data_IF_110323135598
#
_entry.id   IF_110323135598
#
_cell.length_a   1.000
_cell.length_b   1.000
_cell.length_c   1.000
_cell.angle_alpha   90.00
_cell.angle_beta   90.00
_cell.angle_gamma   90.00
#
_symmetry.space_group_name_H-M   'P 1'
#
loop_
_entity.id
_entity.type
_entity.pdbx_description
1 polymer ?
#
# COMPACT_ATOMS: atom_id res chain seq x y z
N UNK A 1 -8.01 11.50 22.46
CA UNK A 1 -8.63 10.89 21.02
C UNK A 1 -8.42 9.76 20.81
N UNK A 2 -9.30 8.54 20.12
CA UNK A 2 -9.39 7.37 19.96
C UNK A 2 -9.60 6.87 18.52
N UNK A 3 -8.62 6.16 17.63
CA UNK A 3 -9.40 6.00 16.16
C UNK A 3 -9.43 4.63 15.85
N UNK A 4 -9.94 4.31 15.13
CA UNK A 4 -10.03 2.56 14.79
C UNK A 4 -9.88 2.58 13.11
N UNK A 5 -9.45 1.89 12.52
CA UNK A 5 -9.48 1.79 11.49
C UNK A 5 -10.10 3.08 10.86
N UNK A 6 -9.73 3.72 10.90
CA UNK A 6 -10.43 5.50 10.01
C UNK A 6 -9.87 4.88 8.18
N UNK A 7 -10.45 5.15 7.46
CA UNK A 7 -9.92 5.25 6.06
C UNK A 7 -11.10 3.93 5.29
N UNK A 8 -11.25 2.77 6.80
CA UNK A 8 -12.24 1.75 6.23
C UNK A 8 -13.74 2.16 4.88
N UNK A 9 -13.72 1.25 3.96
CA UNK A 9 -15.15 1.87 3.26
C UNK A 9 -15.01 2.63 2.18
N UNK A 10 -13.60 2.51 1.69
CA UNK A 10 -13.63 3.04 0.32
C UNK A 10 -11.97 2.42 -0.14
N UNK A 11 -11.73 3.18 -1.69
CA UNK A 11 -10.37 2.81 -2.54
C UNK A 11 -9.50 2.75 -1.43
N UNK A 12 -8.42 1.77 -1.43
CA UNK A 12 -7.64 1.66 -0.39
C UNK A 12 -6.27 2.94 -0.52
N UNK A 13 -5.91 3.50 -1.23
CA UNK A 13 -5.13 4.67 -1.44
C UNK A 13 -5.34 5.89 -0.77
N UNK A 14 -7.14 6.24 -1.10
CA UNK A 14 -7.92 7.12 -0.53
C UNK A 14 -8.16 7.19 1.10
N UNK A 15 -8.23 5.65 1.52
CA UNK A 15 -7.93 5.51 3.22
C UNK A 15 -7.10 5.64 3.75
N UNK A 16 -5.99 5.28 3.16
CA UNK A 16 -4.46 5.43 3.34
C UNK A 16 -4.53 7.17 3.64
N UNK A 17 -4.41 7.50 2.35
CA UNK A 17 -4.22 9.34 2.58
C UNK A 17 -4.90 10.18 3.11
N UNK A 18 -6.12 9.51 3.61
CA UNK A 18 -7.18 10.37 4.88
C UNK A 18 -6.59 10.34 6.28
N UNK A 19 -6.03 8.48 6.02
CA UNK A 19 -5.80 8.35 7.58
C UNK A 19 -4.42 9.41 7.60
N UNK A 20 -3.46 8.84 6.77
CA UNK A 20 -2.07 9.68 6.68
C UNK A 20 -2.61 11.46 7.08
N UNK A 21 -3.51 11.87 6.58
CA UNK A 21 -3.49 13.51 6.43
C UNK A 21 -4.42 13.61 8.28
N UNK A 22 -5.03 12.95 8.23
CA UNK A 22 -6.02 12.78 9.66
C UNK A 22 -4.63 13.15 10.83
N UNK A 23 -3.90 11.98 10.83
CA UNK A 23 -2.93 11.71 11.71
C UNK A 23 -1.76 12.87 11.55
N UNK A 24 -1.12 13.17 10.38
CA UNK A 24 -0.41 14.99 10.94
C UNK A 24 -1.11 15.94 10.97
N UNK A 25 -2.57 16.19 10.93
CA UNK A 25 -3.41 17.20 11.29
C UNK A 25 -3.61 17.27 12.54
N UNK A 26 -3.86 15.80 13.19
CA UNK A 26 -3.95 16.04 14.66
C UNK A 26 -2.50 16.01 15.41
N UNK A 27 -1.35 15.50 14.89
CA UNK A 27 0.18 16.30 15.25
C UNK A 27 0.16 17.62 15.85
N UNK A 28 0.47 18.33 14.44
CA UNK A 28 0.65 19.02 14.14
C UNK A 28 -0.29 20.69 14.78
N UNK A 29 -1.34 20.17 14.32
CA UNK A 29 -2.83 21.13 14.63
C UNK A 29 -3.08 20.97 16.40
N UNK A 30 -3.47 20.11 16.48
CA UNK A 30 -4.70 19.45 17.61
C UNK A 30 -3.48 19.34 18.89
N UNK A 31 -2.68 18.44 18.51
CA UNK A 31 -1.77 17.85 19.50
C UNK A 31 -1.99 17.11 20.88
N UNK A 32 -3.90 16.38 20.44
CA UNK A 32 -4.28 15.83 21.58
C UNK A 32 -3.23 14.94 21.79
N UNK A 33 -3.65 13.81 22.78
CA UNK A 33 -2.91 12.60 23.23
C UNK A 33 -4.17 11.36 22.81
N UNK A 34 -3.53 10.83 21.59
CA UNK A 34 -4.11 10.06 20.56
C UNK A 34 -3.42 8.58 20.91
N UNK A 35 -4.80 7.81 20.59
CA UNK A 35 -4.47 6.21 20.63
C UNK A 35 -5.28 5.79 19.05
N UNK A 36 -4.45 5.53 17.79
CA UNK A 36 -4.70 5.16 16.80
C UNK A 36 -4.62 3.68 16.11
N UNK A 37 -5.30 2.61 15.81
CA UNK A 37 -5.20 1.23 15.35
C UNK A 37 -5.61 1.63 14.01
N UNK A 38 -5.00 0.76 13.60
CA UNK A 38 -5.17 1.06 11.75
C UNK A 38 -4.16 -0.55 11.49
N UNK A 39 -5.11 -1.01 9.60
CA UNK A 39 -4.25 -1.71 9.14
C UNK A 39 -3.60 -1.30 8.41
N UNK A 40 -2.91 -0.16 8.20
CA UNK A 40 -2.24 0.56 7.05
C UNK A 40 -1.00 0.37 7.19
N UNK A 41 0.08 -0.34 6.82
CA UNK A 41 1.66 -0.31 7.43
C UNK A 41 2.31 1.29 6.62
N UNK A 42 1.89 1.62 5.89
CA UNK A 42 2.21 2.43 5.28
C UNK A 42 2.05 4.04 6.46
N UNK A 43 1.70 3.98 7.37
CA UNK A 43 1.32 4.78 8.54
C UNK A 43 2.93 4.78 9.04
N UNK A 44 3.36 3.61 9.35
CA UNK A 44 4.68 3.27 10.04
C UNK A 44 5.34 4.36 9.58
N UNK A 45 5.60 4.68 8.24
CA UNK A 45 6.71 5.87 8.55
C UNK A 45 6.50 7.07 8.86
N UNK A 46 5.54 7.60 9.25
CA UNK A 46 4.83 8.53 10.28
C UNK A 46 5.59 8.79 11.47
N UNK A 47 6.32 7.65 12.23
CA UNK A 47 7.34 7.82 13.27
C UNK A 47 8.46 8.47 12.65
N UNK A 48 9.15 8.18 11.67
CA UNK A 48 10.53 8.42 11.23
C UNK A 48 10.41 10.42 11.07
N UNK A 49 9.28 10.44 10.45
CA UNK A 49 8.58 11.92 9.80
C UNK A 49 8.62 12.99 11.22
N UNK A 50 7.81 12.27 12.01
CA UNK A 50 7.22 12.58 13.25
C UNK A 50 7.95 12.18 14.47
N UNK A 51 8.58 13.14 15.68
CA UNK A 51 9.04 12.56 16.63
C UNK A 51 7.97 12.45 17.80
N UNK A 52 7.18 12.79 17.67
CA UNK A 52 5.88 12.64 18.59
C UNK A 52 4.97 11.69 18.16
N UNK A 53 5.27 10.93 16.90
CA UNK A 53 4.78 9.80 16.45
C UNK A 53 5.26 8.37 17.07
N UNK A 54 4.45 7.42 17.32
CA UNK A 54 5.17 6.17 17.91
C UNK A 54 4.93 5.06 17.30
N UNK A 55 5.11 4.20 16.99
CA UNK A 55 4.76 3.07 16.21
C UNK A 55 4.08 1.95 17.36
N UNK A 56 3.39 1.31 17.66
CA UNK A 56 3.21 -0.20 18.61
C UNK A 56 2.64 -1.18 17.51
N UNK A 57 3.00 -2.30 17.95
CA UNK A 57 2.21 -3.65 17.66
C UNK A 57 1.86 -4.77 18.54
N UNK A 58 0.37 -5.34 18.34
CA UNK A 58 0.07 -6.76 19.44
C UNK A 58 1.21 -7.52 18.90
N UNK A 59 2.17 -7.83 20.30
CA UNK A 59 2.63 -9.02 20.20
C UNK A 59 1.81 -10.92 19.56
N UNK A 60 2.52 -10.96 18.79
CA UNK A 60 1.69 -12.36 18.15
C UNK A 60 3.75 -13.45 18.56
N UNK A 61 3.13 -14.51 18.75
CA UNK A 61 3.92 -16.16 18.71
C UNK A 61 3.70 -16.87 17.70
N UNK A 62 4.53 -16.94 16.73
CA UNK A 62 4.61 -17.69 15.80
C UNK A 62 5.19 -19.35 16.30
N UNK A 63 4.31 -20.28 16.77
CA UNK A 63 4.87 -21.74 17.24
C UNK A 63 5.20 -22.65 16.19
N UNK A 64 5.58 -22.54 14.73
CA UNK A 64 5.17 -23.71 13.44
C UNK A 64 4.22 -23.30 12.94
N UNK A 65 3.40 -24.11 12.72
CA UNK A 65 2.09 -23.76 12.20
C UNK A 65 0.87 -23.10 12.95
N UNK A 66 1.08 -22.72 14.31
CA UNK A 66 0.41 -22.00 14.99
C UNK A 66 0.56 -20.11 15.41
N UNK A 67 -0.34 -19.67 15.39
CA UNK A 67 -0.15 -18.52 16.07
C UNK A 67 -0.44 -17.70 17.42
N UNK A 68 0.06 -17.40 18.34
CA UNK A 68 -1.02 -17.49 19.34
C UNK A 68 -0.49 -15.46 19.39
N UNK A 69 -1.72 -15.17 19.94
CA UNK A 69 -2.49 -13.54 20.07
C UNK A 69 -2.06 -13.07 21.50
N UNK A 70 -0.93 -12.31 21.98
CA UNK A 70 -0.80 -12.41 23.38
C UNK A 70 -1.02 -11.34 24.08
N UNK A 71 -2.41 -10.01 22.99
CA UNK A 71 -3.15 -9.21 23.52
C UNK A 71 -1.62 -7.91 24.50
N UNK A 72 -0.74 -8.10 24.04
CA UNK A 72 0.45 -7.34 24.77
C UNK A 72 1.24 -6.28 23.80
N UNK A 73 1.36 -5.49 23.91
CA UNK A 73 1.48 -4.57 23.11
C UNK A 73 3.12 -4.30 23.02
N UNK A 74 4.03 -4.22 21.87
CA UNK A 74 5.36 -4.12 22.04
C UNK A 74 5.13 -3.06 20.88
N UNK A 75 6.61 -1.90 21.03
CA UNK A 75 7.19 -1.08 20.64
C UNK A 75 7.94 -1.69 18.95
N UNK A 76 7.28 -0.69 18.38
CA UNK A 76 7.35 -1.35 16.74
C UNK A 76 5.97 -1.15 15.50
N UNK A 77 6.40 -1.24 14.45
CA UNK A 77 5.56 -1.59 13.41
C UNK A 77 5.10 -3.13 13.15
N UNK A 78 4.12 -3.53 12.64
CA UNK A 78 3.97 -5.10 11.92
C UNK A 78 4.10 -5.18 10.58
N UNK A 79 5.30 -5.99 9.79
CA UNK A 79 4.83 -6.11 8.83
C UNK A 79 4.19 -7.71 8.27
N UNK A 80 3.52 -8.45 8.80
CA UNK A 80 2.95 -9.53 9.05
C UNK A 80 1.37 -9.61 8.93
N UNK A 81 0.95 -9.99 8.10
CA UNK A 81 -0.77 -10.05 8.42
C UNK A 81 -1.33 -11.32 8.59
N UNK A 82 -1.86 -11.67 9.61
CA UNK A 82 -2.33 -12.60 9.89
C UNK A 82 -3.61 -13.14 9.18
N UNK A 83 -4.28 -12.45 8.90
CA UNK A 83 -5.83 -12.73 8.68
C UNK A 83 -6.31 -13.97 7.84
N UNK A 84 -4.97 -14.50 7.16
CA UNK A 84 -5.36 -16.28 6.39
C UNK A 84 -5.49 -17.01 7.93
N UNK A 85 -4.40 -16.68 8.90
CA UNK A 85 -4.46 -17.70 9.72
C UNK A 85 -5.90 -17.25 10.64
N UNK A 86 -6.51 -16.21 10.79
CA UNK A 86 -7.50 -15.93 11.61
C UNK A 86 -8.74 -16.63 11.01
N UNK A 87 -8.68 -16.51 9.62
CA UNK A 87 -10.23 -17.23 8.71
C UNK A 87 -9.60 -18.94 9.40
N UNK A 88 -8.53 -19.48 9.25
CA UNK A 88 -8.42 -20.67 9.55
C UNK A 88 -9.16 -20.95 10.75
N UNK A 89 -8.96 -20.23 11.74
CA UNK A 89 -9.04 -20.63 13.62
C UNK A 89 -10.74 -20.16 13.59
N UNK A 90 -11.01 -19.49 12.72
CA UNK A 90 -12.41 -18.93 12.88
C UNK A 90 -13.63 -20.18 12.18
N UNK A 91 -13.01 -21.08 11.60
CA UNK A 91 -13.52 -22.58 10.94
C UNK A 91 -13.77 -22.33 9.35
N UNK A 92 -13.05 -21.61 8.91
CA UNK A 92 -13.07 -21.49 7.36
C UNK A 92 -12.22 -22.84 6.99
N UNK A 93 -13.48 -22.62 5.98
CA UNK A 93 -12.33 -24.63 5.00
C UNK A 93 -11.09 -24.63 4.24
N UNK A 94 -10.65 -25.87 5.02
CA UNK A 94 -8.83 -25.43 4.77
C UNK A 94 -8.45 -25.48 3.38
N UNK A 95 -9.09 -25.79 2.16
CA UNK A 95 -8.90 -25.78 0.81
C UNK A 95 -8.98 -24.50 0.33
N UNK A 96 -9.66 -23.47 0.95
CA UNK A 96 -10.07 -22.00 0.52
C UNK A 96 -8.88 -21.50 1.37
N UNK A 97 -8.37 -21.61 2.52
CA UNK A 97 -7.37 -20.93 3.35
C UNK A 97 -6.19 -21.14 2.40
N UNK A 98 -6.14 -22.51 2.08
CA UNK A 98 -4.63 -23.36 1.28
C UNK A 98 -4.82 -22.02 -0.21
N UNK A 99 -5.77 -21.99 -0.74
CA UNK A 99 -6.39 -21.39 -1.69
C UNK A 99 -5.98 -19.54 -1.45
N UNK A 100 -5.86 -19.46 -0.62
CA UNK A 100 -5.89 -17.86 -0.21
C UNK A 100 -4.11 -17.49 -0.13
N UNK A 101 -3.75 -18.39 0.99
CA UNK A 101 -2.20 -18.52 0.81
C UNK A 101 -1.59 -18.88 -0.28
N UNK A 102 -1.78 -19.27 -1.86
CA UNK A 102 -0.85 -19.04 -2.77
C UNK A 102 -1.27 -17.79 -3.38
N UNK A 103 -2.88 -17.64 -3.07
CA UNK A 103 -3.04 -16.09 -4.10
C UNK A 103 -2.16 -15.13 -3.34
N UNK A 104 -1.84 -14.77 -1.86
CA UNK A 104 -1.45 -13.89 -1.22
C UNK A 104 0.03 -13.90 -1.79
N UNK A 105 0.84 -15.01 -2.29
CA UNK A 105 2.18 -15.14 -2.33
C UNK A 105 2.08 -14.75 -3.91
N UNK A 106 1.16 -15.40 -4.62
CA UNK A 106 1.39 -14.41 -6.52
C UNK A 106 1.78 -12.87 -6.19
N UNK A 107 0.50 -12.48 -5.14
CA UNK A 107 0.15 -10.72 -5.28
C UNK A 107 1.44 -10.71 -4.41
N UNK A 108 1.88 -10.72 -3.97
CA UNK A 108 3.43 -10.32 -3.14
C UNK A 108 4.14 -10.37 -3.69
N UNK A 109 4.49 -11.70 -4.66
CA UNK A 109 5.66 -11.68 -5.43
C UNK A 109 5.93 -10.60 -6.62
N UNK A 110 4.51 -9.78 -7.34
CA UNK A 110 4.32 -9.05 -8.29
C UNK A 110 4.38 -7.67 -7.38
N UNK A 111 4.71 -7.27 -6.26
CA UNK A 111 4.55 -5.89 -5.79
C UNK A 111 6.13 -5.85 -6.03
N UNK A 112 6.58 -4.36 -6.84
CA UNK A 112 8.28 -4.23 -7.10
C UNK A 112 8.42 -3.50 -5.67
N UNK A 113 9.95 -4.14 -5.79
CA UNK A 113 11.03 -4.01 -4.60
C UNK A 113 10.79 -2.16 -4.05
N UNK A 114 10.05 -1.23 -4.67
CA UNK A 114 10.68 -0.02 -4.86
C UNK A 114 9.60 0.78 -3.93
N UNK A 115 8.50 0.24 -3.64
CA UNK A 115 7.49 1.33 -2.97
C UNK A 115 8.25 1.39 -1.69
N UNK A 116 9.20 1.54 -0.75
CA UNK A 116 9.99 2.13 0.14
C UNK A 116 10.79 3.58 0.41
N UNK A 117 11.02 4.28 -1.15
CA UNK A 117 11.51 5.35 -0.97
C UNK A 117 11.27 6.06 -1.83
N UNK A 118 10.38 6.66 -1.95
CA UNK A 118 9.84 8.35 -2.34
C UNK A 118 9.17 9.33 -1.91
N UNK A 119 8.10 8.53 -0.88
CA UNK A 119 8.31 9.49 0.16
C UNK A 119 9.00 10.68 0.69
N UNK A 120 9.79 11.33 -0.22
CA UNK A 120 10.82 12.46 -0.06
C UNK A 120 9.45 13.78 0.09
N UNK A 121 9.39 14.24 1.69
CA UNK A 121 8.47 15.22 1.68
C UNK A 121 9.44 16.89 1.55
N UNK A 122 8.52 17.00 0.74
CA UNK A 122 9.41 18.60 -0.06
C UNK A 122 8.59 19.56 1.18
N UNK A 123 9.16 20.12 2.17
CA UNK A 123 8.69 20.79 3.28
C UNK A 123 8.02 22.36 1.99
N UNK A 124 6.73 22.16 1.83
CA UNK A 124 6.09 22.87 0.92
C UNK A 124 5.44 24.26 1.74
N UNK A 125 6.19 25.72 1.51
CA UNK A 125 5.57 26.96 2.42
C UNK A 125 4.17 26.97 1.60
N UNK A 126 2.83 26.39 2.46
CA UNK A 126 1.65 26.64 2.66
C UNK A 126 1.02 28.18 2.18
N UNK A 127 1.20 28.07 1.01
CA UNK A 127 0.21 29.68 0.31
C UNK A 127 -1.27 28.74 0.45
N UNK A 128 -2.18 29.34 0.60
CA UNK A 128 -3.18 28.23 -0.18
C UNK A 128 -3.88 28.44 -1.38
N UNK A 129 -4.12 27.60 -1.64
CA UNK A 129 -4.22 27.02 -3.64
C UNK A 129 -5.97 26.83 -3.35
N UNK A 130 -6.60 27.47 -3.92
CA UNK A 130 -8.03 27.42 -3.94
C UNK A 130 -8.12 25.97 -5.11
N UNK A 131 -9.24 24.94 -4.85
CA UNK A 131 -9.29 23.59 -5.85
C UNK A 131 -9.83 23.80 -7.63
N UNK A 132 -8.58 23.78 -7.78
CA UNK A 132 -8.77 23.76 -9.36
C UNK A 132 -8.15 22.25 -9.66
N UNK A 133 -9.63 21.40 -9.94
CA UNK A 133 -9.96 20.65 -10.83
C UNK A 133 -8.40 19.70 -11.47
N UNK A 134 -8.13 18.38 -10.74
CA UNK A 134 -7.60 17.16 -11.64
C UNK A 134 -8.19 16.55 -11.08
N UNK A 135 -9.08 16.16 -11.54
CA UNK A 135 -9.64 13.85 -11.22
C UNK A 135 -8.34 13.52 -12.09
N UNK A 136 -7.82 13.07 -11.45
CA UNK A 136 -7.25 12.15 -12.70
C UNK A 136 -6.61 10.77 -11.81
N UNK A 137 -7.18 9.70 -11.94
CA UNK A 137 -6.56 7.97 -11.78
C UNK A 137 -6.70 7.19 -10.37
N UNK A 138 -8.14 6.85 -10.42
CA UNK A 138 -8.04 5.98 -9.39
C UNK A 138 -7.54 4.78 -10.25
N UNK A 139 -6.14 4.13 -9.76
CA UNK A 139 -5.12 3.54 -10.29
C UNK A 139 -5.95 1.71 -9.73
N UNK A 140 -6.38 1.62 -10.61
CA UNK A 140 -7.52 -0.11 -10.83
C UNK A 140 -6.07 -1.01 -10.50
N UNK A 141 -6.64 -2.21 -9.59
CA UNK A 141 -5.74 -3.68 -9.91
C UNK A 141 -5.29 -4.13 -10.88
N UNK A 142 -6.09 -3.55 -11.84
CA UNK A 142 -6.07 -4.11 -13.17
C UNK A 142 -4.91 -3.21 -13.85
N UNK A 143 -4.31 -2.73 -13.94
CA UNK A 143 -3.47 -1.63 -14.36
C UNK A 143 -1.73 -1.95 -14.00
N UNK A 144 -1.81 -3.20 -13.55
CA UNK A 144 -0.45 -3.64 -13.36
C UNK A 144 -0.04 -4.87 -14.65
N UNK A 145 -1.13 -4.83 -14.93
CA UNK A 145 -0.99 -5.57 -16.98
C UNK A 145 -0.11 -4.71 -17.43
N UNK A 146 -0.77 -3.27 -17.44
CA UNK A 146 -0.32 -2.44 -18.96
C UNK A 146 1.28 -1.58 -18.49
N UNK A 147 2.04 -1.87 -17.17
CA UNK A 147 3.32 -1.67 -16.94
C UNK A 147 3.96 -1.84 -17.89
N UNK A 148 4.31 -2.84 -18.53
CA UNK A 148 5.37 -3.84 -19.23
C UNK A 148 5.35 -3.21 -20.87
N UNK A 149 3.54 -2.68 -21.20
CA UNK A 149 3.70 -2.32 -22.42
C UNK A 149 3.53 -0.97 -22.23
N UNK A 150 3.84 -0.31 -21.34
CA UNK A 150 4.07 1.43 -21.27
C UNK A 150 5.31 1.51 -21.24
N UNK A 151 5.66 0.46 -20.24
CA UNK A 151 7.43 0.97 -20.39
C UNK A 151 8.34 0.96 -21.79
N UNK A 152 7.63 -0.63 -22.48
CA UNK A 152 8.48 -0.87 -24.08
C UNK A 152 7.74 0.37 -24.63
N UNK A 153 6.51 1.08 -24.08
CA UNK A 153 6.16 2.17 -25.61
C UNK A 153 7.15 3.09 -25.13
N UNK A 154 7.19 4.01 -23.73
CA UNK A 154 8.04 4.86 -23.82
C UNK A 154 9.50 4.58 -24.36
N UNK A 155 10.18 3.37 -23.95
CA UNK A 155 11.20 3.52 -24.51
C UNK A 155 11.50 3.52 -26.09
N UNK A 156 10.69 3.37 -26.86
CA UNK A 156 10.75 3.84 -28.44
C UNK A 156 10.65 5.29 -28.94
N UNK A 157 11.67 5.20 -29.43
CA UNK A 157 11.55 6.67 -30.40
C UNK A 157 11.12 6.36 -31.90
N UNK A 158 10.06 7.09 -31.55
CA UNK A 158 9.28 6.90 -33.46
C UNK A 158 9.90 7.39 -34.92
N UNK A 159 11.02 8.17 -34.39
CA UNK A 159 11.87 9.66 -35.60
C UNK A 159 12.80 8.42 -35.93
N UNK A 160 13.63 7.16 -35.08
CA UNK A 160 14.77 6.66 -35.35
C UNK A 160 14.07 5.20 -36.11
N UNK A 161 13.07 4.69 -35.82
CA UNK A 161 12.57 3.33 -36.58
C UNK A 161 12.21 3.54 -37.96
N UNK A 162 12.62 2.38 -38.51
CA UNK A 162 12.23 1.72 -39.92
C UNK A 162 11.14 1.37 -39.90
N UNK A 163 10.29 1.54 -40.86
CA UNK A 163 8.60 0.87 -41.26
C UNK A 163 8.80 -0.60 -40.46
N UNK A 164 9.72 -1.60 -40.98
CA UNK A 164 9.91 -2.77 -40.93
C UNK A 164 10.18 -2.88 -39.18
N UNK A 165 11.02 -2.73 -38.51
CA UNK A 165 10.67 -1.89 -36.89
C UNK A 165 9.80 -1.93 -36.43
N UNK A 166 9.05 -0.92 -36.63
CA UNK A 166 7.86 -0.32 -36.39
C UNK A 166 6.73 -1.76 -36.34
N UNK A 167 6.71 -2.09 -37.15
CA UNK A 167 5.67 -3.45 -37.85
C UNK A 167 5.99 -4.80 -36.64
N UNK A 168 7.61 -4.55 -36.46
CA UNK A 168 7.71 -6.10 -35.73
C UNK A 168 7.72 -5.35 -33.57
N UNK A 169 7.98 -4.32 -33.48
CA UNK A 169 7.46 -3.68 -32.65
C UNK A 169 5.94 -3.89 -31.62
N UNK A 170 4.82 -3.73 -32.99
CA UNK A 170 3.43 -3.69 -32.92
C UNK A 170 3.47 -4.84 -32.72
N UNK A 171 3.73 -6.12 -33.13
CA UNK A 171 3.68 -7.39 -33.43
C UNK A 171 4.13 -7.95 -31.59
N UNK A 172 5.28 -7.52 -31.13
CA UNK A 172 5.59 -7.70 -29.85
C UNK A 172 4.37 -7.16 -28.58
N UNK A 173 4.31 -6.06 -29.15
CA UNK A 173 2.89 -5.66 -28.22
C UNK A 173 1.56 -6.30 -28.29
N UNK A 174 1.32 -6.44 -29.39
CA UNK A 174 0.15 -7.24 -29.42
C UNK A 174 -0.39 -8.63 -28.93
N UNK A 175 1.08 -9.08 -28.53
CA UNK A 175 1.66 -10.46 -28.37
C UNK A 175 1.45 -10.41 -26.55
N UNK A 176 1.63 -9.05 -25.84
CA UNK A 176 1.89 -8.94 -24.65
C UNK A 176 0.31 -8.20 -24.06
N UNK A 177 -0.31 -8.28 -25.07
CA UNK A 177 -2.06 -8.33 -24.56
C UNK A 177 -2.69 -9.51 -24.00
#
# INVERSE_FOLDING_TARGET
ILLDEVGRGTATFDGISIAWAITEYINDKIKAKTLFATHYHELQELENLYPRIKNYKVEVIETGKDVIFTHKLSKGGSDNSFGIYVARIAGMPIDLTIRAEEILKTISDIKPENSSSQFKTQKANTKMISPKKHIKEQLSIFEFYDDKIRQKLQSINPEKLSPLEALQILYELKKML
#
